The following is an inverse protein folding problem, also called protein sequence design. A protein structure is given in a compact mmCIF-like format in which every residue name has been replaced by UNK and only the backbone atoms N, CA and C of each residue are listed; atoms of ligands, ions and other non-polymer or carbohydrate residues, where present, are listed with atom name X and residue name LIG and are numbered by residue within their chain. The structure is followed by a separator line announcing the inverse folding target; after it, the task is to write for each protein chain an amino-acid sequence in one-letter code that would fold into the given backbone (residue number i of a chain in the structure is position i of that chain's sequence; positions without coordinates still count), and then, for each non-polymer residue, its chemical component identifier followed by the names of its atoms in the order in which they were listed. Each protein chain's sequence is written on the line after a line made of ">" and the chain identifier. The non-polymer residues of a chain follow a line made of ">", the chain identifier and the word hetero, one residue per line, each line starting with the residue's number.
data_IF_621640121562
#
_entry.id   IF_621640121562
#
_cell.length_a   1.000
_cell.length_b   1.000
_cell.length_c   1.000
_cell.angle_alpha   90.00
_cell.angle_beta   90.00
_cell.angle_gamma   90.00
#
_symmetry.space_group_name_H-M   'P 1'
#
loop_
_entity.id
_entity.type
_entity.pdbx_description
1 polymer ?
#
# COMPACT_ATOMS: atom_id res chain seq x y z
N UNK A 1 -30.94 2.46 -21.26
CA UNK A 1 -31.76 3.09 -20.37
C UNK A 1 -31.40 3.63 -19.25
N UNK A 2 -31.32 5.00 -19.24
CA UNK A 2 -31.18 5.90 -17.75
C UNK A 2 -32.37 6.17 -16.65
N UNK A 3 -32.38 5.60 -15.71
CA UNK A 3 -33.16 6.17 -14.68
C UNK A 3 -32.64 7.38 -14.14
N UNK A 4 -33.21 8.54 -13.64
CA UNK A 4 -33.42 9.12 -13.33
C UNK A 4 -33.92 9.48 -11.38
N UNK A 5 -33.22 9.67 -10.31
CA UNK A 5 -33.42 9.59 -9.00
C UNK A 5 -32.51 10.49 -8.23
N UNK A 6 -33.18 11.67 -7.47
CA UNK A 6 -32.34 12.54 -6.84
C UNK A 6 -32.19 12.23 -5.73
N UNK A 7 -30.92 12.67 -5.04
CA UNK A 7 -31.08 13.65 -3.57
C UNK A 7 -29.65 13.77 -3.88
N UNK A 8 -29.24 15.04 -3.00
CA UNK A 8 -27.78 15.22 -2.48
C UNK A 8 -26.98 15.04 -1.46
N UNK A 9 -26.07 14.17 -1.04
CA UNK A 9 -25.14 14.16 0.08
C UNK A 9 -23.70 15.02 -0.74
N UNK A 10 -22.79 15.74 0.18
CA UNK A 10 -21.72 16.39 -0.52
C UNK A 10 -20.17 14.76 -0.30
N UNK A 11 -20.81 13.80 -0.27
CA UNK A 11 -20.17 12.85 0.33
C UNK A 11 -20.04 11.55 -1.04
N UNK A 12 -20.96 11.85 -2.01
CA UNK A 12 -21.00 10.96 -3.33
C UNK A 12 -19.79 10.99 -4.25
N UNK A 13 -18.70 11.65 -3.86
CA UNK A 13 -17.87 11.64 -5.48
C UNK A 13 -17.73 10.17 -6.22
N UNK A 14 -18.03 10.99 -7.49
CA UNK A 14 -18.13 9.48 -8.63
C UNK A 14 -18.28 7.97 -8.09
N UNK A 15 -19.57 7.44 -8.12
CA UNK A 15 -19.90 5.87 -8.47
C UNK A 15 -19.80 5.61 -9.72
N UNK A 16 -19.21 6.33 -10.36
CA UNK A 16 -18.76 5.82 -11.94
C UNK A 16 -17.20 5.90 -12.20
N UNK A 17 -15.90 5.88 -11.52
CA UNK A 17 -14.85 6.22 -12.28
C UNK A 17 -14.17 4.95 -12.67
N UNK A 18 -14.00 4.76 -13.62
CA UNK A 18 -13.56 3.76 -14.96
C UNK A 18 -11.68 4.50 -14.61
N UNK A 19 -11.11 3.06 -14.40
CA UNK A 19 -9.49 3.35 -14.37
C UNK A 19 -9.09 2.89 -16.13
N UNK A 20 -8.07 3.77 -16.19
CA UNK A 20 -7.52 2.79 -17.89
C UNK A 20 -6.61 1.71 -17.64
N UNK A 21 -6.84 0.56 -18.27
CA UNK A 21 -6.22 -0.57 -18.26
C UNK A 21 -4.88 -0.45 -17.99
N UNK A 22 -4.28 0.40 -18.13
CA UNK A 22 -2.75 0.59 -18.35
C UNK A 22 -1.98 1.77 -16.87
N UNK A 23 -3.16 2.09 -16.09
CA UNK A 23 -3.19 2.85 -14.62
C UNK A 23 -3.43 2.13 -13.96
N UNK A 24 -4.29 0.65 -14.14
CA UNK A 24 -4.27 -0.62 -13.14
C UNK A 24 -2.79 -1.42 -13.20
N UNK A 25 -2.34 -1.92 -14.41
CA UNK A 25 -0.87 -2.16 -14.58
C UNK A 25 -0.05 -1.41 -13.84
N UNK A 26 0.33 -0.17 -13.67
CA UNK A 26 1.10 0.56 -13.42
C UNK A 26 1.12 0.23 -12.22
N UNK A 27 -0.37 0.31 -11.38
CA UNK A 27 -0.61 -0.12 -10.39
C UNK A 27 0.03 -1.44 -9.72
N UNK A 28 -0.35 -2.23 -10.28
CA UNK A 28 0.01 -3.72 -10.27
C UNK A 28 1.57 -3.44 -10.27
N UNK A 29 2.39 -3.54 -10.93
CA UNK A 29 3.70 -3.50 -11.30
C UNK A 29 4.67 -2.71 -10.25
N UNK A 30 4.27 -1.35 -9.76
CA UNK A 30 4.67 -0.38 -8.41
C UNK A 30 4.51 -1.34 -6.89
N UNK A 31 2.99 -2.07 -6.94
CA UNK A 31 2.91 -2.91 -5.90
C UNK A 31 3.74 -4.18 -5.76
N UNK A 32 4.15 -4.76 -7.09
CA UNK A 32 5.02 -5.66 -7.19
C UNK A 32 6.36 -5.79 -6.44
N UNK A 33 6.86 -4.70 -7.20
CA UNK A 33 7.81 -3.95 -6.96
C UNK A 33 8.62 -3.66 -5.72
N UNK A 34 7.33 -2.91 -4.92
CA UNK A 34 7.56 -2.72 -3.40
C UNK A 34 7.64 -3.88 -2.52
N UNK A 35 6.37 -4.63 -2.99
CA UNK A 35 6.11 -5.93 -1.99
C UNK A 35 7.40 -7.01 -2.25
N UNK A 36 7.98 -7.25 -3.55
CA UNK A 36 9.31 -7.62 -3.62
C UNK A 36 10.39 -7.22 -2.72
N UNK A 37 10.42 -5.82 -2.87
CA UNK A 37 11.44 -5.11 -2.14
C UNK A 37 11.44 -5.15 -0.08
N UNK A 38 10.45 -4.72 0.28
CA UNK A 38 9.81 -5.16 1.28
C UNK A 38 10.00 -6.79 1.81
N UNK A 39 10.44 -7.64 1.27
CA UNK A 39 10.26 -9.33 1.56
C UNK A 39 11.70 -9.52 1.87
N UNK A 40 12.86 -9.04 0.62
CA UNK A 40 14.05 -9.16 0.96
C UNK A 40 14.62 -8.27 2.14
N UNK A 41 14.30 -7.33 2.68
CA UNK A 41 14.30 -6.86 3.49
C UNK A 41 13.61 -7.23 5.07
N UNK A 42 12.39 -7.73 4.95
CA UNK A 42 11.89 -8.27 5.72
C UNK A 42 12.57 -9.77 5.75
N UNK A 43 13.40 -10.58 5.03
CA UNK A 43 14.01 -11.87 5.17
C UNK A 43 15.18 -11.54 5.79
N UNK A 44 16.02 -10.41 5.18
CA UNK A 44 17.28 -9.93 6.17
C UNK A 44 16.99 -9.85 7.90
N UNK A 45 15.61 -9.10 8.47
CA UNK A 45 15.46 -9.29 9.45
C UNK A 45 15.55 -10.18 10.37
N UNK A 46 14.99 -11.00 9.23
CA UNK A 46 14.51 -12.87 9.68
C UNK A 46 15.86 -13.44 10.71
N UNK A 47 16.86 -13.17 9.20
CA UNK A 47 17.90 -13.81 9.17
C UNK A 47 18.77 -13.54 9.93
N UNK A 48 19.26 -12.13 10.17
CA UNK A 48 19.47 -11.32 11.75
C UNK A 48 19.02 -11.73 12.89
N UNK A 49 17.86 -12.17 13.21
CA UNK A 49 17.13 -12.76 14.07
C UNK A 49 17.69 -14.37 14.65
N UNK A 50 18.52 -15.11 13.48
CA UNK A 50 18.64 -16.38 13.30
C UNK A 50 17.70 -17.58 12.91
N UNK A 51 16.36 -16.98 12.47
CA UNK A 51 15.32 -17.59 11.68
C UNK A 51 15.36 -17.86 10.28
N UNK A 52 14.61 -18.75 9.91
CA UNK A 52 14.14 -18.86 8.17
C UNK A 52 12.32 -18.44 8.10
N UNK A 53 11.34 -18.58 9.39
CA UNK A 53 10.17 -17.89 9.05
C UNK A 53 10.36 -16.81 9.62
N UNK A 54 10.07 -15.53 8.54
CA UNK A 54 9.41 -14.40 8.44
C UNK A 54 8.61 -14.17 9.22
N UNK A 55 8.28 -13.31 10.05
CA UNK A 55 7.31 -12.70 11.47
C UNK A 55 6.68 -11.47 10.93
N UNK A 56 5.35 -11.30 11.15
CA UNK A 56 4.32 -9.53 11.88
C UNK A 56 5.80 -8.50 11.76
N UNK A 57 6.51 -9.14 12.81
CA UNK A 57 7.77 -8.15 13.63
C UNK A 57 9.14 -7.56 12.80
N UNK A 58 9.18 -8.68 11.76
CA UNK A 58 10.36 -8.90 10.85
C UNK A 58 9.86 -7.51 9.72
N UNK A 59 8.31 -7.82 9.63
CA UNK A 59 7.85 -6.43 8.49
C UNK A 59 7.80 -5.39 9.00
N UNK A 60 7.33 -5.11 10.42
CA UNK A 60 7.22 -4.03 10.82
C UNK A 60 8.76 -3.33 11.44
N UNK A 61 9.77 -3.99 11.35
CA UNK A 61 11.09 -3.42 11.74
C UNK A 61 11.92 -2.69 10.37
N UNK A 62 11.14 -3.69 9.30
CA UNK A 62 12.16 -3.38 7.90
C UNK A 62 10.79 -2.03 7.32
N UNK A 63 10.53 -1.76 7.70
CA UNK A 63 9.48 -0.41 7.47
C UNK A 63 9.35 0.59 7.99
N UNK A 64 9.99 0.69 9.29
CA UNK A 64 11.15 1.36 10.17
C UNK A 64 12.02 1.98 10.08
N UNK A 65 13.55 0.37 9.15
CA UNK A 65 14.54 1.04 9.20
C UNK A 65 14.48 1.73 7.66
N UNK A 66 13.21 1.37 6.83
CA UNK A 66 13.22 1.72 5.37
C UNK A 66 12.35 3.94 5.88
N UNK A 67 12.19 3.91 6.77
CA UNK A 67 11.58 5.41 7.24
C UNK A 67 10.43 5.64 6.92
N UNK A 68 9.34 4.72 6.66
CA UNK A 68 8.12 5.06 6.04
C UNK A 68 7.27 5.21 7.59
N UNK A 69 7.06 5.43 7.95
CA UNK A 69 6.87 5.71 9.73
C UNK A 69 7.43 7.35 9.62
N UNK A 70 7.73 7.84 9.04
CA UNK A 70 8.22 9.02 9.37
C UNK A 70 7.54 10.47 8.92
N UNK A 71 6.46 10.19 8.00
CA UNK A 71 5.40 11.55 7.30
C UNK A 71 4.46 11.75 8.41
N UNK A 72 4.71 12.00 9.74
CA UNK A 72 3.74 12.34 10.77
C UNK A 72 4.23 13.52 11.21
N UNK A 73 5.44 14.02 11.02
CA UNK A 73 5.68 15.14 11.56
C UNK A 73 5.77 16.51 10.21
N UNK A 74 4.55 16.68 9.95
CA UNK A 74 4.34 18.39 9.45
C UNK A 74 3.04 18.54 10.07
N UNK A 75 2.54 18.50 10.94
CA UNK A 75 1.46 18.76 11.62
C UNK A 75 1.46 19.19 13.02
N UNK A 76 2.87 19.82 13.85
CA UNK A 76 2.88 19.89 14.97
C UNK A 76 3.41 21.24 14.72
#
# INVERSE_FOLDING_TARGET
>A
MRAAGNQGSPQDFKTDLCFQSSAVMALQEACEAYLVGLFEDTNLCAIHAKRVTIMPKDIQLARRIRGERALILLSQ
#
